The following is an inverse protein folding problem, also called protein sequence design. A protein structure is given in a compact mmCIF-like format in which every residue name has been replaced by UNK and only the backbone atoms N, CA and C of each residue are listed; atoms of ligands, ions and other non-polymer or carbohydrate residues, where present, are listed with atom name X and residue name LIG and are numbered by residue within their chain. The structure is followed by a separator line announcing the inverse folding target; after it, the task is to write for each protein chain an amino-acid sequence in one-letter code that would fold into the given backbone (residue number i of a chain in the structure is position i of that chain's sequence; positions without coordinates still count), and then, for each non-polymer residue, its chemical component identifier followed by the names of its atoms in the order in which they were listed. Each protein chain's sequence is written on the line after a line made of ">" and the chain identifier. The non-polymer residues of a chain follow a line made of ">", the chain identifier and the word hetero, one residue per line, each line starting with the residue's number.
data_IF_347238923298
#
_entry.id   IF_347238923298
#
_cell.length_a   1.000
_cell.length_b   1.000
_cell.length_c   1.000
_cell.angle_alpha   90.00
_cell.angle_beta   90.00
_cell.angle_gamma   90.00
#
_symmetry.space_group_name_H-M   'P 1'
#
loop_
_entity.id
_entity.type
_entity.pdbx_description
1 polymer ?
#
# COMPACT_ATOMS: atom_id res chain seq x y z
N UNK A 1 4.38 13.95 -37.07
CA UNK A 1 4.23 13.81 -35.89
C UNK A 1 4.75 14.86 -34.94
N UNK A 2 4.15 15.01 -33.77
CA UNK A 2 4.00 16.01 -32.77
C UNK A 2 4.94 15.84 -31.87
N UNK A 3 5.73 16.75 -31.66
CA UNK A 3 7.10 16.62 -31.07
C UNK A 3 6.79 16.94 -29.40
N UNK A 4 7.48 16.45 -28.48
CA UNK A 4 7.43 16.47 -27.17
C UNK A 4 7.31 17.99 -26.66
N UNK A 5 7.70 19.00 -27.44
CA UNK A 5 7.21 20.24 -27.38
C UNK A 5 5.66 20.46 -27.46
N UNK A 6 5.19 19.85 -27.85
CA UNK A 6 3.36 19.81 -28.68
C UNK A 6 3.01 19.14 -27.05
N UNK A 7 3.27 18.11 -26.97
CA UNK A 7 2.65 17.05 -25.37
C UNK A 7 3.24 17.94 -24.06
N UNK A 8 4.21 18.51 -24.15
CA UNK A 8 4.08 19.36 -22.48
C UNK A 8 3.44 20.75 -23.26
N UNK A 9 3.38 21.51 -24.02
CA UNK A 9 2.47 22.60 -24.05
C UNK A 9 0.74 21.68 -23.77
N UNK A 10 -0.02 21.15 -24.16
CA UNK A 10 -0.90 20.17 -24.12
C UNK A 10 -1.39 20.37 -22.42
N UNK A 11 -0.22 19.29 -21.82
CA UNK A 11 -0.13 19.18 -20.13
C UNK A 11 -0.61 20.55 -19.60
N UNK A 12 0.78 21.32 -20.07
CA UNK A 12 0.37 22.72 -19.10
C UNK A 12 -0.59 23.54 -19.50
N UNK A 13 -1.85 23.44 -20.40
CA UNK A 13 -3.11 23.74 -20.85
C UNK A 13 -4.09 23.30 -20.13
N UNK A 14 -3.79 21.98 -19.85
CA UNK A 14 -4.85 20.98 -19.11
C UNK A 14 -5.01 21.68 -17.63
N UNK A 15 -3.49 21.24 -17.10
CA UNK A 15 -3.13 21.54 -15.23
C UNK A 15 -4.14 23.22 -15.35
N UNK A 16 -3.39 24.13 -16.46
CA UNK A 16 -4.58 25.38 -16.30
C UNK A 16 -5.48 25.42 -16.32
N UNK A 17 -6.04 24.36 -16.65
CA UNK A 17 -7.68 24.19 -16.58
C UNK A 17 -8.30 23.74 -15.71
N UNK A 18 -7.54 23.26 -14.37
CA UNK A 18 -7.76 22.80 -13.28
C UNK A 18 -9.41 21.85 -13.26
N UNK A 19 -9.71 22.15 -14.27
CA UNK A 19 -10.89 21.16 -14.65
C UNK A 19 -10.82 19.14 -14.27
N UNK A 20 -9.73 18.84 -14.21
CA UNK A 20 -9.11 17.30 -14.40
C UNK A 20 -9.85 16.37 -15.32
N UNK A 21 -9.73 15.38 -15.56
CA UNK A 21 -9.46 14.20 -16.08
C UNK A 21 -11.80 14.26 -15.95
N UNK A 22 -12.08 14.32 -15.02
CA UNK A 22 -13.48 14.82 -14.85
C UNK A 22 -14.23 15.79 -15.33
N UNK A 23 -13.96 17.15 -15.24
CA UNK A 23 -14.01 18.29 -15.97
C UNK A 23 -14.16 17.97 -17.90
N UNK A 24 -12.93 16.93 -18.01
CA UNK A 24 -12.87 16.63 -18.91
C UNK A 24 -13.88 15.72 -20.12
N UNK A 25 -14.17 15.02 -19.26
CA UNK A 25 -15.13 14.00 -19.74
C UNK A 25 -16.58 14.76 -19.67
N UNK A 26 -16.84 15.39 -18.54
CA UNK A 26 -18.26 16.29 -18.71
C UNK A 26 -18.35 17.49 -19.84
N UNK A 27 -17.59 17.51 -20.36
CA UNK A 27 -17.38 18.38 -21.41
C UNK A 27 -17.41 17.53 -22.95
N UNK A 28 -17.86 16.68 -22.90
CA UNK A 28 -18.15 15.83 -24.15
C UNK A 28 -17.40 15.64 -24.84
N UNK A 29 -15.75 15.02 -24.50
CA UNK A 29 -14.49 14.94 -25.29
C UNK A 29 -14.85 13.54 -26.17
N UNK A 30 -14.52 13.97 -27.62
CA UNK A 30 -14.86 12.72 -28.63
C UNK A 30 -13.49 12.04 -29.28
N UNK A 31 -12.64 12.58 -28.53
CA UNK A 31 -11.60 12.51 -28.79
C UNK A 31 -10.06 12.06 -27.56
N UNK A 32 -8.84 10.92 -27.48
CA UNK A 32 -7.99 11.10 -26.24
C UNK A 32 -7.00 12.23 -26.86
N UNK A 33 -6.64 13.35 -25.47
CA UNK A 33 -5.49 13.97 -25.95
C UNK A 33 -4.18 13.70 -25.48
N UNK A 34 -3.04 13.76 -26.49
CA UNK A 34 -1.79 13.09 -26.62
C UNK A 34 -1.26 12.94 -25.36
N UNK A 35 -1.60 13.88 -24.29
CA UNK A 35 -0.88 13.76 -22.84
C UNK A 35 -1.06 12.29 -22.30
N UNK A 36 -2.67 12.09 -22.82
CA UNK A 36 -2.88 10.68 -21.60
C UNK A 36 -2.41 9.26 -22.86
N UNK A 37 -1.79 9.48 -24.10
CA UNK A 37 -1.29 8.20 -24.64
C UNK A 37 -0.17 7.92 -24.70
N UNK A 38 0.65 7.04 -24.13
CA UNK A 38 1.94 6.29 -23.48
C UNK A 38 2.45 6.31 -25.45
N UNK A 39 3.24 6.44 -25.51
CA UNK A 39 3.96 6.46 -27.13
C UNK A 39 4.52 4.83 -26.99
N UNK A 40 4.33 4.59 -28.09
CA UNK A 40 4.58 3.24 -28.45
C UNK A 40 6.10 2.56 -28.72
N UNK A 41 6.80 3.20 -28.24
CA UNK A 41 8.12 2.81 -28.01
C UNK A 41 8.71 2.47 -26.42
N UNK A 42 7.20 2.49 -25.79
CA UNK A 42 7.83 1.73 -24.50
C UNK A 42 7.03 0.66 -24.75
N UNK A 43 8.31 -0.20 -24.52
CA UNK A 43 8.04 -1.61 -24.21
C UNK A 43 6.63 -2.06 -23.55
N UNK A 44 6.01 -3.08 -24.84
CA UNK A 44 4.82 -4.20 -24.20
C UNK A 44 5.17 -4.40 -22.51
N UNK A 45 3.96 -3.44 -21.45
CA UNK A 45 3.76 -4.07 -20.49
C UNK A 45 2.84 -5.40 -20.73
N UNK A 46 3.15 -5.94 -21.84
CA UNK A 46 2.62 -7.79 -21.63
C UNK A 46 3.80 -7.65 -21.10
N UNK A 47 4.05 -8.27 -19.95
CA UNK A 47 4.45 -9.33 -19.32
C UNK A 47 5.66 -10.10 -19.35
N UNK A 48 6.67 -9.69 -19.69
CA UNK A 48 8.15 -10.02 -19.70
C UNK A 48 9.07 -9.44 -18.19
N UNK A 49 8.50 -9.35 -17.03
CA UNK A 49 9.37 -9.58 -16.13
C UNK A 49 10.80 -9.30 -16.26
N UNK A 50 11.59 -8.34 -17.19
CA UNK A 50 13.20 -8.30 -17.22
C UNK A 50 13.83 -6.94 -17.02
N UNK A 51 13.55 -6.60 -15.54
CA UNK A 51 14.30 -5.79 -14.85
C UNK A 51 13.73 -6.36 -13.68
N UNK A 52 13.88 -7.40 -12.92
CA UNK A 52 13.61 -7.92 -11.97
C UNK A 52 14.42 -7.24 -10.79
N UNK A 53 13.61 -6.25 -10.62
CA UNK A 53 13.24 -4.99 -9.29
C UNK A 53 11.99 -5.05 -9.07
N UNK A 54 11.33 -5.68 -8.57
CA UNK A 54 11.28 -6.83 -7.34
C UNK A 54 10.16 -6.74 -6.85
N UNK A 55 8.88 -6.28 -6.62
CA UNK A 55 7.99 -5.59 -5.64
C UNK A 55 7.12 -6.50 -6.34
N UNK A 56 6.52 -8.23 -6.38
CA UNK A 56 5.95 -8.32 -6.46
C UNK A 56 4.55 -8.50 -5.32
N UNK A 57 3.51 -7.90 -5.40
CA UNK A 57 2.92 -8.19 -4.12
C UNK A 57 2.44 -9.32 -3.44
N UNK A 58 2.71 -9.65 -2.10
CA UNK A 58 3.14 -11.12 -1.17
C UNK A 58 1.82 -11.29 -1.19
N UNK A 59 1.38 -12.63 -1.88
CA UNK A 59 0.39 -13.63 -1.39
C UNK A 59 0.23 -14.28 -0.26
N UNK A 60 -0.46 -14.43 0.59
CA UNK A 60 -0.05 -14.93 1.82
C UNK A 60 -1.87 -15.77 2.43
N UNK A 61 -1.13 -17.00 2.45
CA UNK A 61 -2.25 -17.91 2.58
C UNK A 61 -2.46 -17.79 4.15
N UNK A 62 -3.76 -17.85 4.46
CA UNK A 62 -4.28 -17.35 5.93
C UNK A 62 -5.03 -18.56 6.52
N UNK A 63 -5.39 -20.07 5.15
CA UNK A 63 -5.66 -20.88 6.08
C UNK A 63 -4.99 -21.97 7.33
N UNK A 64 -6.34 -21.59 7.83
CA UNK A 64 -6.18 -22.86 9.22
C UNK A 64 -5.26 -22.29 10.25
N UNK A 65 -5.06 -20.71 9.85
CA UNK A 65 -4.22 -19.99 11.22
C UNK A 65 -5.13 -20.35 12.50
N UNK A 66 -6.37 -20.21 12.86
CA UNK A 66 -6.77 -20.21 13.88
C UNK A 66 -6.90 -21.68 14.80
N UNK A 67 -6.64 -22.84 13.44
CA UNK A 67 -6.41 -24.03 14.35
C UNK A 67 -4.83 -24.54 14.11
N UNK A 68 -3.83 -24.10 14.03
CA UNK A 68 -2.86 -24.60 13.50
C UNK A 68 -1.40 -23.19 14.50
N UNK A 69 -0.76 -23.59 15.17
CA UNK A 69 -0.10 -22.61 15.93
C UNK A 69 1.47 -22.73 15.22
N UNK A 70 1.61 -23.57 14.67
CA UNK A 70 2.86 -23.32 13.51
C UNK A 70 2.59 -22.79 12.19
N UNK A 71 1.31 -23.14 12.48
CA UNK A 71 0.91 -22.21 10.58
C UNK A 71 0.47 -20.87 11.15
N UNK A 72 -0.13 -20.21 12.06
CA UNK A 72 0.06 -19.74 12.72
C UNK A 72 1.03 -18.42 12.62
N UNK A 73 2.76 -19.17 13.51
CA UNK A 73 3.40 -18.27 13.55
C UNK A 73 4.31 -18.12 11.94
N UNK A 74 4.20 -19.04 11.00
CA UNK A 74 4.61 -18.69 9.86
C UNK A 74 3.88 -17.63 9.10
N UNK A 75 2.93 -17.53 8.79
CA UNK A 75 2.03 -16.73 8.46
C UNK A 75 2.19 -15.20 8.97
N UNK A 76 2.90 -14.90 10.36
CA UNK A 76 2.85 -14.10 11.10
C UNK A 76 4.38 -13.52 9.92
N UNK A 77 5.09 -14.64 10.23
CA UNK A 77 6.68 -13.91 9.91
C UNK A 77 6.20 -13.68 8.14
N UNK A 78 5.48 -14.83 7.97
CA UNK A 78 5.41 -13.67 6.30
C UNK A 78 4.61 -12.33 6.26
N UNK A 79 3.43 -12.19 7.00
CA UNK A 79 3.00 -10.81 6.84
C UNK A 79 4.13 -9.84 7.05
N UNK A 80 5.23 -9.94 8.21
CA UNK A 80 6.32 -8.80 8.88
C UNK A 80 6.97 -9.39 7.64
N UNK A 81 7.41 -9.85 6.81
CA UNK A 81 8.53 -10.06 5.97
C UNK A 81 7.82 -9.11 4.53
N UNK A 82 6.33 -9.35 4.48
CA UNK A 82 5.86 -8.73 2.93
C UNK A 82 5.73 -7.06 3.86
N UNK A 83 5.97 -6.72 5.11
CA UNK A 83 5.11 -5.43 5.25
C UNK A 83 6.34 -4.52 5.71
N UNK A 84 8.16 -5.00 5.01
CA UNK A 84 9.03 -4.55 5.46
C UNK A 84 8.72 -3.04 4.34
N UNK A 85 9.22 -1.68 4.37
CA UNK A 85 8.32 -0.60 4.05
C UNK A 85 9.31 -0.55 2.56
N UNK A 86 10.26 -1.65 2.20
CA UNK A 86 11.30 -1.36 1.27
C UNK A 86 10.36 -1.09 -0.05
N UNK A 87 9.39 -1.63 -0.28
CA UNK A 87 8.40 -1.61 -1.36
C UNK A 87 7.55 -0.37 -1.74
N UNK A 88 7.67 0.86 -0.76
CA UNK A 88 6.79 1.84 -0.68
C UNK A 88 7.13 2.74 -1.21
N UNK A 89 6.87 3.88 -2.11
CA UNK A 89 7.43 5.21 -2.67
C UNK A 89 8.17 6.15 -1.46
N UNK A 90 8.62 6.69 -1.29
CA UNK A 90 9.24 7.34 -0.38
C UNK A 90 8.90 8.58 -0.24
N UNK A 91 7.86 9.18 -0.61
CA UNK A 91 6.41 9.95 -0.97
C UNK A 91 5.48 9.75 0.52
N UNK A 92 5.12 8.31 0.22
CA UNK A 92 4.26 7.74 0.95
C UNK A 92 4.65 6.93 2.35
N UNK A 93 6.22 6.41 2.37
CA UNK A 93 6.40 5.48 3.35
C UNK A 93 6.14 6.34 4.69
N UNK A 94 6.82 7.74 5.22
CA UNK A 94 6.54 7.93 6.34
C UNK A 94 5.31 8.23 6.76
N UNK A 95 4.23 8.55 6.16
CA UNK A 95 2.60 8.77 6.48
C UNK A 95 2.34 7.61 7.10
N UNK A 96 2.24 6.35 5.89
CA UNK A 96 1.95 4.87 6.34
C UNK A 96 2.36 4.03 7.43
N UNK A 97 3.96 4.49 7.91
CA UNK A 97 4.26 4.12 8.98
C UNK A 97 4.04 4.69 10.00
N UNK A 98 3.84 5.85 10.32
CA UNK A 98 2.78 6.86 10.95
C UNK A 98 1.76 6.59 12.03
N UNK A 99 0.70 6.27 10.30
CA UNK A 99 -0.49 5.64 10.37
C UNK A 99 -0.99 4.82 11.30
N UNK A 100 0.48 3.35 10.72
CA UNK A 100 0.26 1.73 10.98
C UNK A 100 0.72 1.95 12.61
N UNK A 101 1.24 2.79 13.23
CA UNK A 101 1.65 3.08 14.56
C UNK A 101 0.71 3.69 15.58
N UNK A 102 -0.27 4.58 15.00
CA UNK A 102 -1.25 4.84 15.81
C UNK A 102 -2.57 3.79 16.03
N UNK A 103 -2.98 3.02 14.80
CA UNK A 103 -3.71 1.97 14.94
C UNK A 103 -3.00 1.06 15.71
N UNK A 104 -1.48 0.20 15.65
CA UNK A 104 -1.10 -0.54 16.40
C UNK A 104 -1.65 -0.23 17.97
N UNK A 105 -1.10 1.21 18.16
CA UNK A 105 -1.52 1.68 19.65
C UNK A 105 -2.55 1.28 20.04
N UNK A 106 -3.68 2.26 19.41
CA UNK A 106 -5.14 1.79 19.31
C UNK A 106 -5.57 0.95 19.68
N UNK A 107 -5.10 -0.88 18.69
CA UNK A 107 -5.52 -2.11 18.63
C UNK A 107 -5.41 -2.09 20.06
N UNK A 108 -4.03 -2.39 20.80
CA UNK A 108 -3.30 -2.70 21.70
C UNK A 108 -3.88 -2.17 23.10
N UNK A 109 -4.10 -0.80 23.29
CA UNK A 109 -5.46 -0.26 24.26
C UNK A 109 -6.52 -0.62 24.32
N UNK A 110 -7.07 -0.66 23.26
CA UNK A 110 -8.70 -1.16 23.03
C UNK A 110 -9.06 -2.75 23.73
N UNK A 111 -7.70 -3.51 23.22
CA UNK A 111 -8.04 -4.94 23.65
C UNK A 111 -7.09 -4.68 24.98
N UNK A 112 -6.42 -4.13 25.81
CA UNK A 112 -6.39 -4.06 26.83
C UNK A 112 -7.63 -3.88 27.96
N UNK A 113 -8.18 -2.85 27.40
CA UNK A 113 -9.77 -2.53 28.25
C UNK A 113 -10.98 -3.46 28.31
N UNK A 114 -10.39 -4.03 27.10
CA UNK A 114 -11.41 -5.00 26.65
C UNK A 114 -12.03 -6.58 27.83
N UNK A 115 -9.90 -6.59 27.66
CA UNK A 115 -9.76 -7.78 28.74
C UNK A 115 -9.86 -7.52 30.41
N UNK A 116 -9.13 -5.51 30.58
CA UNK A 116 -9.67 -5.29 31.79
C UNK A 116 -11.23 -5.44 32.22
N UNK A 117 -11.78 -5.45 31.66
CA UNK A 117 -13.63 -5.16 31.41
C UNK A 117 -14.06 -6.78 31.63
N UNK A 118 -13.16 -7.48 31.20
CA UNK A 118 -13.74 -9.03 32.14
C UNK A 118 -12.71 -9.75 32.74
N UNK A 119 -12.63 -9.26 34.20
CA UNK A 119 -12.00 -9.76 35.37
C UNK A 119 -12.86 -11.12 35.70
N UNK A 120 -12.88 -11.90 35.22
CA UNK A 120 -12.63 -13.79 35.24
C UNK A 120 -11.52 -14.39 34.34
N UNK A 121 -10.43 -15.00 35.28
CA UNK A 121 -9.19 -15.22 35.17
C UNK A 121 -8.58 -15.99 34.62
N UNK A 122 -7.82 -15.66 33.63
CA UNK A 122 -7.12 -16.77 33.01
C UNK A 122 -5.92 -16.16 33.00
N UNK A 123 -4.59 -17.22 33.82
CA UNK A 123 -3.80 -16.82 33.60
C UNK A 123 -2.83 -16.25 32.94
N UNK A 124 -2.32 -15.21 33.60
CA UNK A 124 -0.52 -14.50 32.93
C UNK A 124 0.24 -15.04 32.60
N UNK A 125 0.02 -16.05 31.64
CA UNK A 125 1.34 -16.42 30.20
C UNK A 125 0.85 -16.37 28.86
N UNK A 126 1.29 -15.61 28.29
CA UNK A 126 1.62 -15.90 27.33
C UNK A 126 1.16 -14.43 25.88
N UNK A 127 0.81 -13.75 26.71
CA UNK A 127 1.11 -11.74 25.72
C UNK A 127 2.11 -11.13 26.40
N UNK A 128 2.97 -11.23 25.61
CA UNK A 128 4.04 -10.04 26.06
C UNK A 128 3.47 -8.80 24.71
N UNK A 129 3.62 -7.78 25.02
CA UNK A 129 3.36 -6.97 23.30
C UNK A 129 5.05 -7.03 23.38
N UNK A 130 4.97 -6.90 22.29
CA UNK A 130 6.51 -6.26 21.40
C UNK A 130 7.40 -5.30 22.16
N UNK A 131 8.47 -5.65 23.03
CA UNK A 131 8.91 -4.94 23.49
C UNK A 131 9.63 -3.61 22.87
N UNK A 132 9.09 -2.45 23.31
CA UNK A 132 9.36 -1.12 22.91
C UNK A 132 11.10 -1.17 23.15
N UNK A 133 11.53 -0.95 21.91
CA UNK A 133 12.88 -0.92 21.62
C UNK A 133 13.47 0.07 22.78
N UNK A 134 14.37 -0.15 23.46
CA UNK A 134 14.76 -0.12 24.45
C UNK A 134 15.98 1.44 23.89
N UNK A 135 15.79 3.06 24.15
CA UNK A 135 16.60 3.72 24.44
C UNK A 135 18.13 3.76 23.06
#
# INVERSE_FOLDING_TARGET
>A
MKSDHDRKKELLAFDNSKAGIKGLVDDGMSKIPQMFIHPHNDVDLNVKSSSSSGSSIPFIDLKDVENDIIRRNIVVEEVLRASESDELPEACRDILMDFTRHIQTLGITLLELLCQSHSWGFGHKHWRPPAACHQ
#
